data_IF_258000439589
#
_entry.id   IF_258000439589
#
_cell.length_a   1.000
_cell.length_b   1.000
_cell.length_c   1.000
_cell.angle_alpha   90.00
_cell.angle_beta   90.00
_cell.angle_gamma   90.00
#
_symmetry.space_group_name_H-M   'P 1'
#
loop_
_entity.id
_entity.type
_entity.pdbx_description
1 polymer ?
#
# COMPACT_ATOMS: atom_id res chain seq x y z
N UNK A 1 29.87 -29.69 24.39
CA UNK A 1 28.77 -29.23 25.10
C UNK A 1 28.75 -29.33 26.08
N UNK A 2 28.62 -28.95 27.23
CA UNK A 2 28.74 -29.07 28.89
C UNK A 2 26.46 -29.15 28.95
N UNK A 3 26.79 -30.69 29.58
CA UNK A 3 25.22 -30.67 30.21
C UNK A 3 25.26 -29.93 31.51
N UNK A 4 24.82 -28.82 31.61
CA UNK A 4 24.48 -28.52 32.68
C UNK A 4 23.08 -28.42 33.46
N UNK A 5 23.22 -29.13 34.45
CA UNK A 5 22.11 -29.80 35.36
C UNK A 5 21.19 -28.05 35.89
N UNK A 6 19.88 -28.55 35.80
CA UNK A 6 19.15 -27.42 36.48
C UNK A 6 19.55 -26.48 37.69
N UNK A 7 19.57 -25.51 37.47
CA UNK A 7 19.98 -24.81 38.82
C UNK A 7 18.84 -24.12 39.70
N UNK A 8 18.25 -25.32 40.58
CA UNK A 8 17.07 -25.07 41.10
C UNK A 8 17.48 -23.93 42.21
N UNK A 9 16.76 -22.48 41.89
CA UNK A 9 16.97 -21.30 42.60
C UNK A 9 15.72 -22.05 44.16
N UNK A 10 16.10 -22.00 44.85
CA UNK A 10 15.49 -21.98 46.07
C UNK A 10 15.30 -20.68 46.29
N UNK A 11 14.05 -20.00 45.85
CA UNK A 11 13.05 -18.96 46.29
C UNK A 11 12.99 -18.42 47.50
N UNK A 12 13.28 -19.49 48.54
CA UNK A 12 12.38 -19.26 49.93
C UNK A 12 10.83 -19.48 50.07
N UNK A 13 10.32 -19.94 49.15
CA UNK A 13 8.72 -19.91 48.81
C UNK A 13 8.72 -21.31 49.59
N UNK A 14 7.65 -21.66 50.21
CA UNK A 14 7.56 -22.60 51.09
C UNK A 14 7.07 -23.73 49.85
N UNK A 15 7.13 -24.83 49.68
CA UNK A 15 6.78 -26.17 49.02
C UNK A 15 5.02 -26.31 48.55
N UNK A 16 4.63 -25.68 47.39
CA UNK A 16 3.48 -25.66 47.24
C UNK A 16 2.71 -26.97 47.01
N UNK A 17 1.85 -26.91 48.36
CA UNK A 17 1.29 -28.05 48.19
C UNK A 17 0.38 -28.18 47.09
N UNK A 18 -0.45 -29.45 46.73
CA UNK A 18 -1.15 -29.66 45.66
C UNK A 18 -2.29 -29.06 45.80
N UNK A 19 -2.64 -29.12 46.72
CA UNK A 19 -4.12 -28.25 47.51
C UNK A 19 -3.92 -26.74 47.50
N UNK A 20 -2.70 -26.31 47.57
CA UNK A 20 -2.50 -24.52 47.42
C UNK A 20 -2.93 -24.34 45.83
N UNK A 21 -2.57 -25.30 45.04
CA UNK A 21 -2.91 -24.95 43.31
C UNK A 21 -4.27 -24.59 43.57
N UNK A 22 -5.35 -25.61 44.06
CA UNK A 22 -6.57 -24.51 44.32
C UNK A 22 -6.94 -23.89 45.14
N UNK A 23 -6.50 -22.32 44.36
CA UNK A 23 -7.40 -21.58 44.73
C UNK A 23 -8.75 -21.78 45.58
N UNK A 24 -8.92 -22.15 46.91
CA UNK A 24 -10.50 -22.05 47.29
C UNK A 24 -11.00 -20.73 46.99
N UNK A 25 -11.18 -20.25 46.03
CA UNK A 25 -12.04 -19.03 46.05
C UNK A 25 -12.82 -18.71 47.72
N UNK A 26 -12.19 -18.00 48.51
CA UNK A 26 -12.03 -17.21 50.09
C UNK A 26 -13.63 -16.35 50.00
N UNK A 27 -14.12 -16.02 48.72
CA UNK A 27 -15.28 -15.58 48.00
C UNK A 27 -16.13 -16.55 48.24
N UNK A 28 -17.23 -16.22 48.91
CA UNK A 28 -19.22 -16.92 48.63
C UNK A 28 -18.80 -17.55 47.09
N UNK A 29 -18.68 -18.88 47.05
CA UNK A 29 -18.98 -19.00 45.45
C UNK A 29 -20.69 -18.45 44.87
N UNK A 30 -20.43 -17.54 44.41
CA UNK A 30 -21.58 -16.93 43.06
C UNK A 30 -21.94 -17.82 42.33
N UNK A 31 -22.56 -18.32 42.59
CA UNK A 31 -23.59 -19.47 41.65
C UNK A 31 -23.85 -18.50 40.46
N UNK A 32 -23.10 -18.42 39.31
CA UNK A 32 -23.62 -17.14 38.38
C UNK A 32 -23.76 -17.97 37.05
N UNK A 33 -24.79 -18.18 36.73
CA UNK A 33 -25.45 -18.73 35.37
C UNK A 33 -23.95 -18.82 34.50
N UNK A 34 -23.90 -19.44 33.50
CA UNK A 34 -22.85 -19.14 32.27
C UNK A 34 -23.05 -17.54 31.47
N UNK A 35 -24.45 -17.50 31.68
CA UNK A 35 -25.06 -16.02 31.16
C UNK A 35 -24.15 -15.02 32.28
N UNK A 36 -24.43 -15.09 33.17
CA UNK A 36 -23.98 -14.12 33.74
C UNK A 36 -22.29 -13.48 33.55
N UNK A 37 -21.32 -14.76 33.56
CA UNK A 37 -20.14 -14.96 33.09
C UNK A 37 -19.44 -14.61 31.77
N UNK A 38 -20.32 -14.85 30.69
CA UNK A 38 -20.42 -13.88 29.74
C UNK A 38 -20.75 -12.22 29.57
N UNK A 39 -21.70 -12.26 30.25
CA UNK A 39 -21.67 -10.68 30.22
C UNK A 39 -20.95 -9.92 31.18
N UNK A 40 -20.21 -10.70 32.25
CA UNK A 40 -18.89 -10.08 32.41
C UNK A 40 -18.06 -10.25 31.86
N UNK A 41 -17.60 -10.73 31.28
CA UNK A 41 -16.60 -10.86 30.24
C UNK A 41 -16.82 -10.17 29.30
N UNK A 42 -18.05 -9.81 28.67
CA UNK A 42 -18.10 -8.85 27.42
C UNK A 42 -18.16 -7.40 28.19
N UNK A 43 -18.90 -6.94 29.03
CA UNK A 43 -18.70 -5.92 29.29
C UNK A 43 -17.15 -5.60 29.61
N UNK A 44 -16.69 -6.57 30.39
CA UNK A 44 -14.81 -6.20 30.87
C UNK A 44 -13.94 -6.11 29.71
N UNK A 45 -14.65 -6.53 28.54
CA UNK A 45 -13.76 -6.27 27.21
C UNK A 45 -14.18 -4.52 26.66
N UNK A 46 -15.46 -4.41 26.93
CA UNK A 46 -15.94 -3.31 26.55
C UNK A 46 -14.97 -1.77 27.14
N UNK A 47 -14.74 -2.44 28.40
CA UNK A 47 -14.56 -1.12 29.11
C UNK A 47 -12.96 -1.17 29.11
N UNK A 48 -12.11 -2.50 28.31
CA UNK A 48 -10.54 -2.22 27.95
C UNK A 48 -11.11 -1.69 26.62
N UNK A 49 -11.62 -2.13 25.92
CA UNK A 49 -11.63 -1.10 24.22
C UNK A 49 -11.91 0.72 24.52
N UNK A 50 -12.61 0.38 25.40
CA UNK A 50 -12.74 2.35 25.99
C UNK A 50 -11.57 2.71 26.18
N UNK A 51 -11.30 2.06 27.61
CA UNK A 51 -9.94 2.61 28.26
C UNK A 51 -8.78 2.63 26.81
N UNK A 52 -8.68 1.71 25.68
CA UNK A 52 -7.54 1.70 24.94
C UNK A 52 -7.76 2.67 24.23
N UNK A 53 -8.75 3.25 23.60
CA UNK A 53 -9.32 4.27 22.61
C UNK A 53 -9.12 5.60 23.21
N UNK A 54 -9.39 5.81 24.75
CA UNK A 54 -9.06 6.74 25.50
C UNK A 54 -7.21 7.03 25.47
N UNK A 55 -7.03 5.88 25.84
CA UNK A 55 -5.01 5.93 25.56
C UNK A 55 -4.29 6.22 24.33
N UNK A 56 -5.08 5.77 23.27
CA UNK A 56 -4.64 6.12 22.06
C UNK A 56 -5.11 7.57 21.50
N UNK A 57 -5.68 8.04 22.06
CA UNK A 57 -6.29 9.31 21.88
C UNK A 57 -5.55 10.49 22.60
N UNK A 58 -5.02 10.24 23.77
CA UNK A 58 -3.94 10.66 24.65
C UNK A 58 -2.46 10.85 24.28
N UNK A 59 -2.61 9.78 23.39
CA UNK A 59 -1.29 9.56 23.27
C UNK A 59 -0.91 10.25 21.81
N UNK A 60 -2.20 10.53 21.05
CA UNK A 60 -2.41 11.08 19.36
C UNK A 60 -2.41 12.52 19.95
N UNK A 61 -2.94 13.23 20.78
CA UNK A 61 -2.38 14.61 21.17
C UNK A 61 -1.45 14.90 21.91
N UNK A 62 -0.70 14.31 22.80
CA UNK A 62 0.66 13.91 23.16
C UNK A 62 1.58 14.20 21.70
N UNK A 63 1.53 13.36 20.78
CA UNK A 63 2.07 13.56 19.61
C UNK A 63 2.05 14.68 18.73
N UNK A 64 1.08 14.98 18.85
CA UNK A 64 0.78 15.67 18.10
C UNK A 64 1.32 17.58 18.10
N UNK A 65 1.13 17.33 19.33
CA UNK A 65 1.97 18.44 20.21
C UNK A 65 3.34 18.80 20.47
N UNK A 66 4.02 17.41 20.81
CA UNK A 66 5.69 17.49 20.30
C UNK A 66 5.89 17.51 18.86
N UNK A 67 4.90 16.84 17.58
CA UNK A 67 5.42 17.50 16.63
C UNK A 67 5.62 18.85 16.38
N UNK A 68 4.16 19.30 16.56
CA UNK A 68 4.30 20.75 16.38
C UNK A 68 5.31 21.75 17.13
N UNK A 69 5.17 21.06 18.53
CA UNK A 69 6.83 22.45 19.02
C UNK A 69 8.11 21.29 18.59
N UNK A 70 8.36 20.69 17.67
CA UNK A 70 9.23 19.96 17.15
C UNK A 70 9.61 21.27 15.98
N UNK A 71 8.06 20.82 15.26
CA UNK A 71 8.27 22.15 14.12
C UNK A 71 8.48 23.76 14.10
N UNK A 72 7.78 23.98 15.12
CA UNK A 72 8.70 25.40 15.75
C UNK A 72 9.81 25.54 16.15
N UNK A 73 10.73 24.41 16.60
CA UNK A 73 11.51 24.73 16.95
C UNK A 73 12.55 24.56 15.56
N UNK A 74 12.25 23.41 14.54
CA UNK A 74 13.08 23.43 13.63
C UNK A 74 12.98 24.76 12.49
N UNK A 75 11.86 25.54 12.74
CA UNK A 75 11.36 26.79 11.34
C UNK A 75 11.99 27.99 12.10
N UNK A 76 12.85 28.24 13.23
CA UNK A 76 13.95 29.22 14.34
C UNK A 76 14.87 28.50 13.80
N UNK A 77 15.35 27.42 13.43
CA UNK A 77 16.94 27.36 13.03
C UNK A 77 17.26 28.58 11.94
N UNK A 78 18.23 29.04 11.63
CA UNK A 78 19.13 30.18 11.18
C UNK A 78 19.56 28.64 10.25
N UNK A 79 19.48 28.85 8.59
CA UNK A 79 20.35 28.30 7.59
C UNK A 79 19.46 26.92 7.17
N UNK A 80 17.92 26.60 7.66
CA UNK A 80 17.22 25.57 7.35
C UNK A 80 16.36 26.21 6.26
N UNK A 81 16.47 27.12 4.78
CA UNK A 81 15.96 27.21 4.49
C UNK A 81 14.60 26.78 3.31
N UNK A 82 13.47 26.65 3.47
CA UNK A 82 12.67 26.08 2.75
C UNK A 82 13.30 25.72 1.04
N UNK A 83 13.72 24.68 0.39
CA UNK A 83 13.91 24.46 -1.10
C UNK A 83 12.53 24.74 -1.69
N UNK A 84 12.06 25.99 -2.35
CA UNK A 84 11.25 26.49 -3.37
C UNK A 84 11.62 25.77 -5.23
N UNK A 85 10.50 25.20 -5.96
CA UNK A 85 11.19 24.80 -6.59
C UNK A 85 9.84 25.53 -7.64
N UNK A 86 10.82 25.93 -9.06
CA UNK A 86 9.51 26.66 -10.02
C UNK A 86 9.50 25.46 -10.95
N UNK A 87 8.12 25.68 -11.73
CA UNK A 87 7.64 25.32 -12.82
C UNK A 87 8.52 24.76 -14.06
N UNK A 88 9.41 23.32 -14.18
CA UNK A 88 10.06 22.89 -14.66
C UNK A 88 11.60 22.73 -14.05
N UNK A 89 12.05 22.73 -13.43
CA UNK A 89 13.00 22.32 -12.03
C UNK A 89 12.83 20.98 -12.32
N UNK A 90 14.03 20.36 -12.35
CA UNK A 90 14.12 19.02 -12.29
C UNK A 90 14.62 18.64 -10.83
N UNK A 91 13.91 17.52 -10.40
CA UNK A 91 14.18 17.46 -8.73
C UNK A 91 13.77 15.78 -9.42
N UNK A 92 14.37 15.14 -7.77
CA UNK A 92 14.79 13.83 -7.28
C UNK A 92 13.33 13.64 -6.32
N UNK A 93 12.67 12.43 -6.42
CA UNK A 93 11.75 12.11 -5.05
C UNK A 93 11.88 10.40 -5.37
N UNK A 94 11.10 10.31 -3.53
CA UNK A 94 11.94 9.44 -2.99
C UNK A 94 10.36 8.44 -2.72
N UNK A 95 10.41 7.30 -2.44
CA UNK A 95 9.34 6.59 -2.23
C UNK A 95 9.55 5.84 -1.23
N UNK A 96 8.82 6.62 -0.06
CA UNK A 96 9.36 6.50 1.08
C UNK A 96 8.10 5.11 1.75
N UNK A 97 8.88 3.93 2.30
CA UNK A 97 8.12 2.61 2.62
C UNK A 97 7.34 3.05 4.38
N UNK A 98 7.12 2.11 4.84
CA UNK A 98 6.55 2.25 6.05
C UNK A 98 7.65 2.30 7.21
N UNK A 99 8.69 2.04 6.94
CA UNK A 99 9.90 2.56 7.63
C UNK A 99 10.99 3.70 7.24
N UNK A 100 11.04 4.99 7.89
CA UNK A 100 11.92 5.85 7.04
C UNK A 100 12.84 5.71 7.02
N UNK A 101 14.02 4.89 7.00
CA UNK A 101 15.45 4.34 6.34
C UNK A 101 15.45 3.82 5.44
N UNK A 102 14.34 3.31 4.83
CA UNK A 102 14.07 2.78 3.51
C UNK A 102 13.38 3.19 2.32
N UNK A 103 14.07 4.57 2.17
CA UNK A 103 13.69 5.11 0.65
C UNK A 103 14.32 4.61 -0.46
N UNK A 104 13.14 4.26 -1.81
CA UNK A 104 13.82 4.36 -2.90
C UNK A 104 13.71 5.43 -3.71
N UNK A 105 15.11 6.13 -4.41
CA UNK A 105 14.99 7.13 -4.81
C UNK A 105 14.74 6.82 -6.27
N UNK A 106 14.15 7.56 -6.89
CA UNK A 106 13.46 7.54 -8.33
C UNK A 106 14.09 8.49 -9.06
N UNK A 107 14.36 8.24 -10.43
CA UNK A 107 15.16 9.11 -11.43
C UNK A 107 14.42 10.90 -11.58
N UNK A 108 15.19 11.72 -12.30
CA UNK A 108 14.98 13.28 -12.42
C UNK A 108 13.42 12.75 -12.85
N UNK A 109 12.55 13.90 -11.90
CA UNK A 109 11.49 13.85 -12.56
C UNK A 109 11.13 15.56 -12.64
N UNK A 110 10.24 15.98 -13.31
CA UNK A 110 10.17 17.81 -13.89
C UNK A 110 9.13 17.88 -12.63
N UNK A 111 9.08 19.18 -12.04
CA UNK A 111 7.82 19.95 -11.55
C UNK A 111 6.96 20.75 -12.30
N UNK A 112 5.76 20.20 -12.93
CA UNK A 112 4.76 20.35 -14.24
C UNK A 112 3.50 21.26 -12.91
N UNK A 113 3.37 21.26 -12.17
CA UNK A 113 2.77 22.32 -11.30
C UNK A 113 3.22 22.54 -9.65
N UNK A 114 2.35 23.58 -9.11
CA UNK A 114 2.95 23.96 -7.57
C UNK A 114 1.09 24.20 -7.24
N UNK A 115 1.19 22.56 -6.62
CA UNK A 115 -0.43 22.82 -5.37
C UNK A 115 -0.21 23.14 -4.19
N UNK A 116 0.83 23.47 -3.81
CA UNK A 116 1.21 24.61 -2.67
C UNK A 116 2.59 24.83 -2.16
N UNK A 117 2.91 25.65 -1.97
CA UNK A 117 4.45 25.77 -1.41
C UNK A 117 5.20 24.23 -0.61
N UNK A 118 4.66 23.67 -0.39
CA UNK A 118 4.91 22.13 0.34
C UNK A 118 4.53 20.88 -0.95
N UNK A 119 3.50 21.20 -2.05
CA UNK A 119 3.08 20.31 -2.53
C UNK A 119 3.27 20.74 -4.52
N UNK A 120 4.29 19.67 -5.08
CA UNK A 120 4.54 19.78 -6.42
C UNK A 120 3.97 18.55 -6.97
N UNK A 121 3.23 19.06 -8.45
CA UNK A 121 3.27 17.80 -9.28
C UNK A 121 3.95 17.74 -10.10
N UNK A 122 4.82 16.09 -10.18
CA UNK A 122 5.88 15.91 -10.50
C UNK A 122 5.63 14.46 -12.14
N UNK A 123 6.29 14.89 -13.25
CA UNK A 123 5.81 14.32 -13.88
C UNK A 123 7.57 13.15 -14.64
N UNK A 124 7.57 12.35 -14.32
CA UNK A 124 9.08 11.38 -14.22
C UNK A 124 9.20 11.61 -15.71
N UNK A 125 10.72 12.33 -16.14
CA UNK A 125 10.48 12.33 -17.39
C UNK A 125 11.51 10.96 -17.81
N UNK A 126 12.10 10.32 -17.10
CA UNK A 126 12.81 9.15 -17.60
C UNK A 126 12.73 7.78 -17.10
N UNK A 127 11.62 8.12 -16.10
CA UNK A 127 10.86 6.96 -16.39
C UNK A 127 9.44 7.06 -16.83
N UNK A 128 9.44 6.31 -18.75
CA UNK A 128 7.64 6.26 -18.71
C UNK A 128 7.29 5.41 -17.68
N UNK A 129 6.01 5.66 -17.51
CA UNK A 129 5.44 4.94 -16.69
C UNK A 129 5.93 3.36 -16.87
N UNK A 130 6.03 2.45 -16.01
CA UNK A 130 5.83 1.17 -15.96
C UNK A 130 4.66 0.49 -17.00
N UNK A 131 3.39 1.42 -17.19
CA UNK A 131 2.33 1.15 -18.08
C UNK A 131 2.36 2.12 -19.48
N UNK A 132 3.69 3.23 -19.62
CA UNK A 132 3.46 4.24 -20.71
C UNK A 132 4.40 3.79 -21.45
N UNK A 133 5.52 2.99 -21.42
CA UNK A 133 5.79 2.35 -22.94
C UNK A 133 5.76 1.45 -23.24
N UNK A 134 4.34 0.81 -22.52
CA UNK A 134 3.72 -0.87 -23.10
C UNK A 134 3.01 -0.32 -23.95
N UNK A 135 3.13 -0.71 -25.14
CA UNK A 135 2.17 -1.49 -25.86
C UNK A 135 0.91 -2.12 -25.95
N UNK A 136 0.22 -1.68 -26.24
CA UNK A 136 -1.07 -2.91 -25.93
C UNK A 136 -1.59 -4.50 -26.72
N UNK A 137 -1.05 -5.50 -26.61
CA UNK A 137 -1.13 -6.24 -27.39
C UNK A 137 -2.83 -6.83 -27.27
N UNK A 138 -2.90 -6.75 -29.22
CA UNK A 138 -4.43 -6.62 -29.27
C UNK A 138 -4.90 -7.43 -30.28
N UNK A 139 -3.34 -8.89 -30.57
CA UNK A 139 -3.82 -9.94 -31.18
C UNK A 139 -2.58 -11.20 -31.14
N UNK A 140 -3.05 -11.93 -31.20
CA UNK A 140 -1.79 -13.45 -31.46
C UNK A 140 -2.62 -13.71 -32.72
N UNK A 141 -1.37 -14.77 -33.04
CA UNK A 141 -1.12 -15.61 -34.43
C UNK A 141 0.30 -16.08 -34.14
N UNK A 142 -0.12 -17.38 -35.49
CA UNK A 142 1.02 -18.64 -35.56
C UNK A 142 1.33 -18.66 -36.65
N UNK A 143 2.34 -18.36 -36.81
CA UNK A 143 3.13 -18.28 -38.29
C UNK A 143 3.27 -20.00 -38.97
N UNK A 144 2.48 -20.59 -39.38
CA UNK A 144 2.62 -22.17 -39.70
C UNK A 144 4.33 -22.13 -40.44
N UNK A 145 4.73 -21.55 -41.40
CA UNK A 145 5.64 -21.48 -42.19
C UNK A 145 7.13 -21.92 -41.33
N UNK A 146 6.79 -21.36 -40.18
CA UNK A 146 8.15 -21.07 -39.23
C UNK A 146 7.96 -21.49 -37.98
N UNK A 147 6.59 -21.98 -37.76
CA UNK A 147 6.35 -22.61 -36.14
C UNK A 147 6.57 -21.18 -35.62
N UNK A 148 6.65 -20.34 -35.69
CA UNK A 148 6.89 -18.77 -34.42
C UNK A 148 5.23 -18.70 -33.90
N UNK A 149 5.58 -18.02 -32.68
CA UNK A 149 4.00 -16.83 -32.09
C UNK A 149 4.37 -15.62 -32.77
N UNK A 150 3.95 -15.25 -32.50
CA UNK A 150 3.69 -13.64 -33.06
C UNK A 150 2.04 -13.13 -32.34
N UNK A 151 2.95 -11.46 -32.02
CA UNK A 151 1.59 -10.98 -31.33
C UNK A 151 1.57 -9.30 -31.64
N UNK A 152 0.56 -9.43 -32.33
CA UNK A 152 0.02 -7.62 -32.68
C UNK A 152 -0.05 -6.81 -31.51
N UNK A 153 1.28 -5.78 -31.85
CA UNK A 153 1.70 -4.44 -30.57
C UNK A 153 0.85 -3.39 -31.15
N UNK A 154 0.18 -2.90 -30.55
CA UNK A 154 -0.44 -1.34 -30.65
C UNK A 154 0.45 -0.70 -29.46
N UNK A 155 1.06 0.38 -30.19
CA UNK A 155 1.96 1.23 -29.96
C UNK A 155 1.39 2.32 -29.26
N UNK A 156 1.85 2.76 -28.17
CA UNK A 156 1.01 3.77 -27.77
C UNK A 156 1.64 4.99 -27.49
N UNK A 157 0.91 5.82 -28.48
CA UNK A 157 1.31 7.53 -29.41
C UNK A 157 1.54 6.78 -30.47
N UNK A 158 1.61 5.99 -31.20
CA UNK A 158 1.37 6.08 -32.43
C UNK A 158 -0.02 5.21 -33.08
N UNK A 159 -0.64 5.34 -34.06
CA UNK A 159 -1.70 5.33 -34.99
C UNK A 159 -1.51 3.61 -34.89
N UNK A 160 -3.08 3.41 -35.23
CA UNK A 160 -3.32 1.56 -35.76
C UNK A 160 -2.25 0.89 -36.99
N UNK A 161 -2.37 2.11 -37.51
CA UNK A 161 -1.66 1.37 -39.21
C UNK A 161 -0.07 1.22 -38.61
N UNK A 162 0.43 1.41 -37.93
CA UNK A 162 1.86 1.03 -36.91
C UNK A 162 1.35 0.14 -36.21
N UNK A 163 0.65 -0.59 -36.15
CA UNK A 163 0.99 -1.69 -35.41
C UNK A 163 1.80 -2.78 -36.25
N UNK A 164 2.34 -3.70 -35.06
CA UNK A 164 3.36 -4.13 -35.79
C UNK A 164 3.51 -5.54 -35.26
N UNK A 165 3.54 -6.84 -36.14
CA UNK A 165 3.88 -8.23 -35.56
C UNK A 165 4.98 -8.65 -34.56
N UNK A 166 5.01 -8.96 -33.47
CA UNK A 166 6.57 -8.89 -32.71
C UNK A 166 6.61 -10.69 -32.22
N UNK A 167 7.61 -11.00 -32.71
CA UNK A 167 7.93 -12.79 -32.11
C UNK A 167 7.53 -12.37 -30.48
N UNK A 168 6.95 -13.35 -30.26
CA UNK A 168 6.64 -13.40 -28.55
C UNK A 168 7.77 -13.79 -28.06
N UNK A 169 9.13 -14.35 -28.33
CA UNK A 169 10.53 -14.19 -28.25
C UNK A 169 11.10 -12.68 -27.79
N UNK A 170 11.04 -12.40 -28.61
CA UNK A 170 11.44 -10.95 -28.58
C UNK A 170 10.73 -10.35 -27.41
N UNK A 171 9.49 -10.14 -27.41
CA UNK A 171 8.56 -9.51 -26.92
C UNK A 171 8.85 -9.69 -25.77
N UNK A 172 8.69 -11.15 -25.16
CA UNK A 172 8.65 -11.65 -23.94
C UNK A 172 10.27 -10.59 -23.20
N UNK A 173 11.17 -11.50 -23.56
CA UNK A 173 12.23 -10.53 -23.34
C UNK A 173 12.61 -8.84 -23.02
N UNK A 174 12.26 -8.03 -23.91
CA UNK A 174 11.78 -6.43 -23.76
C UNK A 174 10.61 -6.79 -22.92
N UNK A 175 9.64 -6.94 -22.65
CA UNK A 175 8.42 -6.79 -21.70
C UNK A 175 7.88 -8.24 -21.54
N UNK A 176 8.41 -8.92 -20.25
CA UNK A 176 7.54 -10.09 -20.25
C UNK A 176 7.05 -9.91 -18.99
N UNK A 177 5.91 -9.10 -18.75
CA UNK A 177 4.67 -8.34 -18.11
C UNK A 177 3.52 -8.33 -18.75
N UNK A 178 4.05 -7.65 -20.14
CA UNK A 178 2.76 -7.64 -21.01
C UNK A 178 2.13 -8.55 -21.54
N UNK A 179 3.53 -9.89 -21.77
CA UNK A 179 3.14 -11.16 -22.33
C UNK A 179 2.61 -11.71 -21.02
N UNK A 180 2.95 -11.98 -19.79
CA UNK A 180 2.30 -12.84 -18.66
C UNK A 180 0.77 -12.26 -18.64
N UNK A 181 0.50 -10.67 -18.63
CA UNK A 181 -1.01 -10.56 -18.57
C UNK A 181 -1.84 -10.90 -20.21
N UNK A 182 -1.27 -10.62 -20.93
CA UNK A 182 -2.48 -11.09 -22.18
C UNK A 182 -2.54 -12.27 -22.25
N UNK A 183 -1.54 -13.45 -21.50
CA UNK A 183 -1.53 -14.68 -21.60
C UNK A 183 -2.70 -15.03 -20.55
N UNK A 184 -2.86 -14.80 -19.61
CA UNK A 184 -3.39 -15.18 -18.28
C UNK A 184 -5.04 -14.32 -18.62
N UNK A 185 -5.22 -13.31 -19.85
CA UNK A 185 -6.74 -12.59 -20.16
C UNK A 185 -6.98 -13.34 -21.14
N UNK A 186 -6.53 -14.67 -21.72
CA UNK A 186 -6.64 -15.02 -22.52
C UNK A 186 -6.30 -16.47 -22.95
N UNK A 187 -6.22 -17.13 -21.38
CA UNK A 187 -6.07 -19.03 -21.32
C UNK A 187 -7.00 -19.77 -21.68
N UNK A 188 -8.66 -19.16 -22.21
CA UNK A 188 -9.33 -19.98 -23.30
C UNK A 188 -8.83 -20.27 -24.66
N UNK A 189 -7.99 -19.30 -25.23
CA UNK A 189 -7.48 -19.95 -26.26
C UNK A 189 -6.71 -20.50 -26.21
N UNK A 190 -6.84 -21.71 -27.37
CA UNK A 190 -5.86 -23.53 -27.40
C UNK A 190 -4.52 -22.30 -27.79
N UNK A 191 -4.04 -21.88 -28.64
CA UNK A 191 -3.17 -20.97 -29.54
C UNK A 191 -1.92 -20.33 -28.30
N UNK A 192 -2.73 -19.72 -27.23
CA UNK A 192 -2.06 -18.58 -25.76
C UNK A 192 -2.05 -20.33 -25.24
N UNK A 193 -2.59 -21.11 -25.07
CA UNK A 193 -2.29 -22.42 -23.83
C UNK A 193 -0.58 -23.15 -24.72
N UNK A 194 -0.73 -23.11 -25.80
CA UNK A 194 0.20 -23.67 -26.59
C UNK A 194 1.66 -22.79 -26.80
N UNK A 195 1.16 -22.05 -27.07
CA UNK A 195 2.30 -20.74 -26.65
C UNK A 195 3.08 -20.93 -25.27
N UNK A 196 2.31 -20.79 -24.16
CA UNK A 196 2.72 -20.52 -22.62
C UNK A 196 4.00 -21.69 -22.92
N UNK A 197 2.69 -23.08 -23.20
CA UNK A 197 3.16 -24.18 -22.96
C UNK A 197 4.42 -24.73 -23.50
N UNK A 198 5.06 -24.00 -25.12
CA UNK A 198 6.17 -24.36 -25.82
C UNK A 198 7.25 -23.12 -25.00
N UNK A 199 7.06 -22.41 -24.43
CA UNK A 199 8.08 -21.01 -23.80
C UNK A 199 8.06 -21.31 -22.63
N UNK A 200 7.90 -22.13 -22.00
CA UNK A 200 7.82 -22.17 -20.37
C UNK A 200 7.61 -21.49 -19.53
N UNK A 201 6.61 -20.06 -20.10
CA UNK A 201 6.16 -18.79 -19.42
C UNK A 201 5.54 -19.26 -18.25
N UNK A 202 6.15 -18.90 -17.08
CA UNK A 202 5.96 -19.44 -15.67
C UNK A 202 4.91 -18.32 -15.38
N UNK A 203 3.79 -18.46 -15.43
CA UNK A 203 2.41 -18.02 -15.06
C UNK A 203 2.28 -18.11 -13.70
N UNK A 204 2.31 -17.53 -12.35
CA UNK A 204 2.04 -17.50 -11.04
C UNK A 204 0.31 -18.35 -11.08
N UNK A 205 -0.05 -19.13 -10.69
CA UNK A 205 -1.76 -19.73 -10.45
C UNK A 205 -1.94 -19.04 -9.31
N UNK A 206 -1.74 -17.87 -8.84
CA UNK A 206 -2.39 -16.88 -7.76
C UNK A 206 -3.34 -15.94 -8.30
N UNK A 207 -4.61 -16.53 -7.79
CA UNK A 207 -5.57 -15.51 -7.57
C UNK A 207 -5.33 -13.93 -8.24
N UNK A 208 -5.74 -13.79 -9.29
CA UNK A 208 -5.74 -13.10 -10.67
C UNK A 208 -6.52 -11.55 -9.78
N UNK A 209 -7.80 -12.07 -8.75
CA UNK A 209 -8.79 -10.65 -8.48
C UNK A 209 -7.88 -10.18 -7.51
N UNK A 210 -7.00 -10.63 -6.25
CA UNK A 210 -6.07 -10.14 -5.25
C UNK A 210 -5.12 -9.42 -5.71
N UNK A 211 -4.56 -9.91 -7.08
CA UNK A 211 -3.76 -9.01 -7.50
C UNK A 211 -3.46 -7.60 -8.21
N UNK A 212 -4.82 -7.65 -8.97
CA UNK A 212 -5.49 -6.36 -9.34
C UNK A 212 -6.34 -5.72 -7.96
N UNK A 213 -6.74 -6.37 -7.27
CA UNK A 213 -7.31 -5.64 -6.43
C UNK A 213 -6.68 -4.81 -5.43
N UNK A 214 -5.69 -5.38 -4.83
CA UNK A 214 -4.35 -4.63 -4.15
C UNK A 214 -3.95 -3.54 -4.41
N UNK A 215 -4.08 -2.86 -6.47
CA UNK A 215 -3.86 -1.52 -6.80
C UNK A 215 -4.92 -0.95 -6.58
N UNK A 216 -6.13 -1.20 -6.16
CA UNK A 216 -7.11 0.26 -5.90
C UNK A 216 -7.15 0.30 -4.46
N UNK A 217 -6.69 1.24 -3.87
CA UNK A 217 -7.00 2.34 -2.56
C UNK A 217 -8.54 2.20 -2.83
N UNK A 218 -9.42 2.30 -1.57
CA UNK A 218 -10.66 2.29 -2.05
C UNK A 218 -10.53 4.13 -1.63
N UNK A 219 -10.88 4.61 -3.06
CA UNK A 219 -11.18 6.58 -2.50
C UNK A 219 -12.14 6.09 -1.41
N UNK A 220 -12.44 6.00 -0.21
CA UNK A 220 -13.53 6.22 0.25
C UNK A 220 -14.36 7.46 -0.04
N UNK A 221 -15.01 7.39 -0.98
CA UNK A 221 -16.19 8.28 -1.71
C UNK A 221 -16.31 9.17 -0.39
N UNK A 222 -15.76 10.70 -0.61
CA UNK A 222 -16.16 11.68 0.55
C UNK A 222 -17.64 12.31 -0.35
N UNK A 223 -18.25 11.99 -0.18
CA UNK A 223 -19.59 12.92 0.22
C UNK A 223 -19.40 14.19 -0.65
N UNK A 224 -20.60 14.31 -1.50
CA UNK A 224 -20.48 15.88 -2.24
C UNK A 224 -21.27 16.97 -1.51
N UNK A 225 -20.49 17.09 -0.18
CA UNK A 225 -21.74 18.27 0.59
C UNK A 225 -20.73 19.34 1.03
N UNK A 226 -19.72 19.70 0.67
CA UNK A 226 -18.76 21.41 1.13
C UNK A 226 -18.10 21.78 -0.12
N UNK A 227 -19.13 21.97 -1.25
CA UNK A 227 -18.38 22.87 -2.65
C UNK A 227 -19.55 24.17 -2.53
N UNK A 228 -20.84 23.69 -2.01
CA UNK A 228 -21.91 24.76 -1.61
C UNK A 228 -21.67 26.01 -0.53
N UNK A 229 -20.72 25.44 0.43
CA UNK A 229 -20.28 26.57 1.54
C UNK A 229 -19.55 27.37 1.11
N UNK A 230 -18.28 27.69 0.19
CA UNK A 230 -17.55 28.24 -0.53
C UNK A 230 -18.05 29.14 -1.64
N UNK A 231 -18.86 29.11 -2.38
CA UNK A 231 -19.58 29.88 -2.95
C UNK A 231 -20.37 31.04 -2.77
N UNK A 232 -20.82 30.84 -1.04
CA UNK A 232 -21.79 31.22 -0.90
C UNK A 232 -21.43 32.77 0.06
N UNK A 233 -19.73 32.52 0.45
CA UNK A 233 -19.02 33.14 1.01
C UNK A 233 -18.39 34.55 0.48
N UNK A 234 -18.16 34.38 -1.23
CA UNK A 234 -17.80 35.46 -2.19
C UNK A 234 -18.72 36.01 -2.44
N UNK A 235 -20.06 35.55 -2.44
CA UNK A 235 -21.14 36.23 -3.05
C UNK A 235 -22.21 37.35 -1.68
N UNK A 236 -21.79 36.93 -0.24
CA UNK A 236 -22.21 37.96 0.48
C UNK A 236 -20.83 39.08 0.71
N UNK A 237 -19.62 39.03 0.33
CA UNK A 237 -18.60 39.89 0.23
C UNK A 237 -18.96 41.24 -1.13
N UNK A 238 -19.50 40.74 -2.06
CA UNK A 238 -19.57 41.76 -3.13
C UNK A 238 -21.06 42.33 -3.09
N UNK A 239 -21.48 42.27 -1.69
CA UNK A 239 -22.60 43.29 -1.44
C UNK A 239 -22.51 44.28 -0.54
N UNK A 240 -21.65 43.95 0.03
CA UNK A 240 -21.34 45.53 1.22
C UNK A 240 -20.03 45.94 0.40
N UNK A 241 -19.95 46.41 -0.61
CA UNK A 241 -19.22 47.56 -1.04
C UNK A 241 -20.47 48.55 -1.52
#
# INVERSE_FOLDING_TARGET
MRNVSPITAMIGLDAMRLKDRIAAQSEPLIASSLQDVLRRQCAHIELLSVALDKMHKLIAEANSKRRAQQRDVQSKKPNVKMANFDIGDSVLYADVWAHKLRMKWNAPAEVTATISNWLYEIRNTMLPDPKSCRGKISGHGLLRATARYELLVSWRGLSRTEDSWETVTAHHQDVPVLVKIYCLLHQADRLVVNMVQSMSINIPEGNVASQLAVRTIPVQAREPSETLALNNIKEAEQQRG
#
